data_IF_349063085565
#
_entry.id   IF_349063085565
#
_cell.length_a   1.000
_cell.length_b   1.000
_cell.length_c   1.000
_cell.angle_alpha   90.00
_cell.angle_beta   90.00
_cell.angle_gamma   90.00
#
_symmetry.space_group_name_H-M   'P 1'
#
loop_
_entity.id
_entity.type
_entity.pdbx_description
1 polymer ?
#
# COMPACT_ATOMS: atom_id res chain seq x y z
N UNK A 1 -3.37 7.99 -16.06
CA UNK A 1 -3.30 7.98 -14.62
C UNK A 1 -4.03 6.56 -14.08
N UNK A 2 -2.99 6.25 -13.51
CA UNK A 2 -3.21 4.93 -12.95
C UNK A 2 -3.84 5.26 -11.26
N UNK A 3 -4.92 4.27 -10.99
CA UNK A 3 -5.60 4.22 -9.81
C UNK A 3 -4.32 2.99 -8.92
N UNK A 4 -4.64 2.69 -8.07
CA UNK A 4 -4.21 1.74 -6.45
C UNK A 4 -5.38 0.92 -6.84
N UNK A 5 -4.77 -0.35 -7.52
CA UNK A 5 -5.55 -1.62 -7.81
C UNK A 5 -5.03 -2.37 -6.50
N UNK A 6 -6.05 -3.65 -5.62
CA UNK A 6 -5.70 -4.54 -5.02
C UNK A 6 -4.97 -5.70 -5.70
N UNK A 7 -4.08 -5.81 -5.73
CA UNK A 7 -3.26 -7.17 -6.05
C UNK A 7 -3.65 -8.67 -5.79
N UNK A 8 -3.11 -8.32 -4.59
CA UNK A 8 -3.04 -9.71 -3.89
C UNK A 8 -3.38 -9.65 -1.77
N UNK A 9 -4.05 -10.78 -1.62
CA UNK A 9 -3.83 -10.91 -0.50
C UNK A 9 -3.15 -11.99 0.40
N UNK A 10 -2.54 -12.20 1.45
CA UNK A 10 -1.70 -12.69 2.43
C UNK A 10 -2.33 -12.40 3.71
N UNK A 11 -3.25 -13.56 3.89
CA UNK A 11 -3.97 -13.21 5.26
C UNK A 11 -4.80 -11.75 5.80
N UNK A 12 -4.30 -11.36 6.86
CA UNK A 12 -4.08 -9.88 6.98
C UNK A 12 -3.83 -9.06 6.02
N UNK A 13 -2.74 -9.54 5.43
CA UNK A 13 -2.08 -8.21 4.45
C UNK A 13 -2.58 -8.27 3.18
N UNK A 14 -3.14 -6.86 2.60
CA UNK A 14 -3.48 -6.36 1.37
C UNK A 14 -2.34 -5.44 0.92
N UNK A 15 -1.99 -5.92 -0.52
CA UNK A 15 -0.91 -5.95 -1.35
C UNK A 15 -1.32 -4.94 -2.49
N UNK A 16 -1.03 -3.66 -2.75
CA UNK A 16 -1.67 -2.82 -3.29
C UNK A 16 -0.96 -2.35 -4.65
N UNK A 17 -0.81 -2.46 -6.11
CA UNK A 17 -0.41 -1.98 -7.11
C UNK A 17 -0.56 -0.65 -7.67
N UNK A 18 0.05 0.16 -8.41
CA UNK A 18 -0.97 1.25 -9.34
C UNK A 18 0.61 1.27 -10.33
N UNK A 19 -0.39 0.92 -11.93
CA UNK A 19 0.36 0.76 -13.12
C UNK A 19 1.34 2.11 -13.25
N UNK A 20 0.98 3.03 -12.86
CA UNK A 20 1.58 4.71 -13.34
C UNK A 20 3.31 4.81 -12.37
N UNK A 21 2.99 3.54 -10.72
CA UNK A 21 4.01 3.87 -10.25
C UNK A 21 4.70 2.63 -9.79
N UNK A 22 5.84 2.61 -9.99
CA UNK A 22 6.58 1.46 -9.55
C UNK A 22 6.69 1.07 -8.48
N UNK A 23 6.46 0.04 -8.02
CA UNK A 23 6.20 -0.27 -6.43
C UNK A 23 4.97 -0.95 -6.37
N UNK A 24 5.00 -1.90 -5.01
CA UNK A 24 3.69 -2.17 -4.21
C UNK A 24 3.85 -1.24 -3.02
N UNK A 25 2.23 -1.45 -2.51
CA UNK A 25 2.04 -1.13 -0.98
C UNK A 25 1.63 -2.18 -0.41
N UNK A 26 2.20 -2.56 0.71
CA UNK A 26 1.33 -3.55 1.49
C UNK A 26 0.44 -2.68 2.79
N UNK A 27 -0.85 -3.20 2.87
CA UNK A 27 -1.48 -2.48 3.97
C UNK A 27 -2.18 -3.75 5.46
N UNK A 28 -1.40 -3.58 6.48
CA UNK A 28 -2.21 -4.68 7.20
C UNK A 28 -3.48 -4.37 7.36
N UNK A 29 -4.86 -5.53 7.53
CA UNK A 29 -6.10 -5.36 7.65
C UNK A 29 -6.52 -6.40 8.64
N UNK A 30 -7.31 -6.48 9.57
CA UNK A 30 -8.46 -4.69 9.50
C UNK A 30 -7.95 -4.38 10.63
N UNK A 31 -7.23 -3.51 9.73
CA UNK A 31 -6.86 -2.10 10.56
C UNK A 31 -7.35 -0.72 10.18
N UNK A 32 -8.33 -0.58 10.97
CA UNK A 32 -8.84 0.59 10.53
C UNK A 32 -8.09 2.35 10.67
N UNK A 33 -6.97 2.48 11.67
CA UNK A 33 -6.14 3.73 11.65
C UNK A 33 -4.92 2.94 11.57
N UNK A 34 -4.36 3.02 10.27
CA UNK A 34 -3.20 3.41 10.28
C UNK A 34 -2.12 4.23 10.32
N UNK A 35 -1.06 3.62 11.39
CA UNK A 35 -0.76 4.95 12.11
C UNK A 35 0.21 5.58 11.79
N UNK A 36 0.42 7.15 11.85
CA UNK A 36 1.48 8.16 11.49
C UNK A 36 2.83 7.29 11.33
N UNK A 37 3.46 6.75 11.64
CA UNK A 37 4.46 5.91 11.21
C UNK A 37 4.55 5.39 9.90
N UNK A 38 3.28 4.37 9.83
CA UNK A 38 3.17 3.67 8.34
C UNK A 38 3.12 4.60 7.85
N UNK A 39 2.45 5.14 7.43
CA UNK A 39 1.73 6.47 7.05
C UNK A 39 3.20 6.75 6.01
N UNK A 40 4.27 7.12 7.33
CA UNK A 40 5.16 8.44 6.54
C UNK A 40 6.00 7.13 5.96
N UNK A 41 6.26 6.22 6.46
CA UNK A 41 7.07 4.94 5.40
C UNK A 41 6.71 4.63 4.13
N UNK A 42 5.05 4.37 3.94
CA UNK A 42 4.49 4.77 2.83
C UNK A 42 4.51 5.60 1.85
N UNK A 43 4.98 6.44 2.30
CA UNK A 43 5.04 8.10 1.62
C UNK A 43 6.42 8.03 1.05
N UNK A 44 7.36 7.98 2.08
CA UNK A 44 8.68 7.89 2.15
C UNK A 44 9.38 6.84 1.11
N UNK A 45 8.37 5.89 0.10
CA UNK A 45 9.18 4.93 -0.44
C UNK A 45 8.91 5.40 -1.39
N UNK A 46 10.55 4.85 -2.29
CA UNK A 46 10.89 5.64 -3.87
C UNK A 46 9.96 5.16 -5.06
N UNK A 47 8.98 5.90 -5.32
CA UNK A 47 8.56 5.09 -6.72
C UNK A 47 6.65 4.88 -6.45
N UNK A 48 6.73 5.96 -4.83
CA UNK A 48 5.36 5.92 -4.70
C UNK A 48 4.83 7.60 -5.36
#
# INVERSE_FOLDING_TARGET
MGEWGLYRVAGSHHVFKNPARPGIVVLPHPKKDLGVELMDAIRRQPGL
#
